data_IF_755333805170
#
_entry.id   IF_755333805170
#
_cell.length_a   1.000
_cell.length_b   1.000
_cell.length_c   1.000
_cell.angle_alpha   90.00
_cell.angle_beta   90.00
_cell.angle_gamma   90.00
#
_symmetry.space_group_name_H-M   'P 1'
#
loop_
_entity.id
_entity.type
_entity.pdbx_description
1 polymer ?
#
# COMPACT_ATOMS: atom_id res chain seq x y z
N UNK A 1 15.86 -13.34 20.91
CA UNK A 1 15.20 -13.67 19.21
C UNK A 1 13.81 -13.97 18.58
N UNK A 2 13.18 -12.26 18.30
CA UNK A 2 11.45 -12.26 18.09
C UNK A 2 11.62 -12.98 16.09
N UNK A 3 11.16 -14.20 15.81
CA UNK A 3 11.60 -14.56 14.62
C UNK A 3 10.50 -13.62 13.82
N UNK A 4 10.98 -13.55 12.58
CA UNK A 4 9.74 -12.50 11.76
C UNK A 4 8.62 -13.28 11.33
N UNK A 5 7.58 -13.26 11.73
CA UNK A 5 5.60 -13.54 11.06
C UNK A 5 5.65 -13.67 10.27
N UNK A 6 5.44 -14.48 9.46
CA UNK A 6 5.05 -14.47 7.85
C UNK A 6 3.90 -15.34 8.52
N UNK A 7 2.38 -15.04 7.69
CA UNK A 7 1.39 -15.03 7.40
C UNK A 7 0.90 -15.45 6.17
N UNK A 8 0.04 -16.45 6.06
CA UNK A 8 0.17 -17.03 4.62
C UNK A 8 -1.35 -17.09 4.42
N UNK A 9 -1.93 -16.94 2.92
CA UNK A 9 -3.38 -16.55 3.21
C UNK A 9 -3.46 -16.88 1.79
N UNK A 10 -4.41 -16.92 1.22
CA UNK A 10 -5.31 -17.54 0.13
C UNK A 10 -6.60 -16.61 -0.27
N UNK A 11 -6.67 -16.14 -1.29
CA UNK A 11 -7.56 -14.73 -2.05
C UNK A 11 -8.07 -15.34 -3.54
N UNK A 12 -9.20 -15.83 -3.50
CA UNK A 12 -9.98 -15.80 -4.91
C UNK A 12 -8.24 -16.70 -6.05
N UNK A 13 -8.27 -17.97 -5.29
CA UNK A 13 -7.31 -18.81 -5.86
C UNK A 13 -5.57 -18.81 -5.78
N UNK A 14 -5.41 -17.16 -5.62
CA UNK A 14 -4.28 -16.72 -5.57
C UNK A 14 -3.28 -17.19 -3.85
N UNK A 15 -2.13 -17.65 -3.88
CA UNK A 15 -1.47 -17.10 -2.53
C UNK A 15 -0.75 -16.31 -2.00
N UNK A 16 -1.49 -15.93 -0.86
CA UNK A 16 -0.93 -14.64 -0.28
C UNK A 16 0.06 -14.53 1.04
N UNK A 17 1.00 -13.60 1.14
CA UNK A 17 1.88 -13.64 1.99
C UNK A 17 1.80 -12.52 2.64
N UNK A 18 1.64 -12.22 4.15
CA UNK A 18 2.24 -11.27 5.13
C UNK A 18 3.49 -11.21 5.78
N UNK A 19 4.14 -9.99 5.36
CA UNK A 19 5.21 -10.12 6.53
C UNK A 19 4.40 -9.13 7.24
N UNK A 20 4.04 -9.21 9.07
CA UNK A 20 3.79 -8.66 10.04
C UNK A 20 4.57 -7.09 10.30
N UNK A 21 5.77 -7.75 10.29
CA UNK A 21 6.69 -6.64 10.48
C UNK A 21 7.10 -5.30 9.60
N UNK A 22 7.18 -5.76 8.60
CA UNK A 22 7.53 -4.93 7.67
C UNK A 22 6.50 -4.22 6.70
N UNK A 23 5.48 -4.72 6.85
CA UNK A 23 4.01 -4.35 6.25
C UNK A 23 4.29 -4.68 5.10
N UNK A 24 4.57 -5.91 4.47
CA UNK A 24 4.85 -6.04 3.17
C UNK A 24 3.66 -7.46 2.79
N UNK A 25 2.91 -6.89 1.99
CA UNK A 25 2.18 -8.15 1.40
C UNK A 25 2.75 -8.53 0.34
N UNK A 26 2.99 -9.89 -0.44
CA UNK A 26 3.26 -10.42 -1.55
C UNK A 26 2.00 -11.20 -2.19
N UNK A 27 1.81 -11.24 -3.25
CA UNK A 27 0.76 -12.22 -4.00
C UNK A 27 1.25 -13.03 -4.68
N UNK A 28 1.31 -14.23 -5.15
CA UNK A 28 1.64 -14.93 -6.09
C UNK A 28 -0.04 -15.08 -7.10
N UNK A 29 0.50 -15.19 -8.28
CA UNK A 29 -0.40 -15.31 -9.62
C UNK A 29 -0.06 -15.27 -10.67
N UNK A 30 -1.01 -16.27 -11.40
CA UNK A 30 -0.60 -16.62 -13.07
C UNK A 30 -0.75 -16.08 -13.96
N UNK A 31 -1.11 -14.53 -13.72
CA UNK A 31 -0.76 -13.34 -14.73
C UNK A 31 -2.11 -13.06 -15.13
N UNK A 32 -2.83 -13.20 -13.96
CA UNK A 32 -5.05 -12.73 -14.22
C UNK A 32 -5.08 -11.75 -13.14
N UNK A 33 -4.58 -12.22 -12.18
CA UNK A 33 -4.89 -10.84 -10.74
C UNK A 33 -4.98 -9.99 -11.23
N UNK A 34 -6.01 -9.46 -11.02
CA UNK A 34 -6.54 -7.74 -11.61
C UNK A 34 -6.45 -6.95 -10.34
N UNK A 35 -6.50 -5.86 -10.72
CA UNK A 35 -6.65 -4.53 -9.51
C UNK A 35 -7.89 -4.33 -8.41
N UNK A 36 -8.54 -4.91 -8.54
CA UNK A 36 -9.77 -5.08 -8.14
C UNK A 36 -9.57 -6.05 -6.91
N UNK A 37 -9.13 -7.03 -7.69
CA UNK A 37 -8.72 -8.44 -6.54
C UNK A 37 -7.25 -8.22 -5.72
N UNK A 38 -6.74 -7.67 -5.99
CA UNK A 38 -5.45 -6.72 -5.51
C UNK A 38 -5.88 -5.98 -4.51
N UNK A 39 -6.99 -4.72 -4.84
CA UNK A 39 -7.48 -3.74 -3.46
C UNK A 39 -8.41 -4.26 -2.45
N UNK A 40 -8.69 -5.60 -3.36
CA UNK A 40 -9.80 -6.26 -1.78
C UNK A 40 -8.92 -7.62 -1.33
N UNK A 41 -7.86 -7.40 -2.13
CA UNK A 41 -6.72 -8.33 -0.78
C UNK A 41 -5.98 -7.61 0.52
N UNK A 42 -5.58 -6.76 -0.20
CA UNK A 42 -4.86 -5.33 0.75
C UNK A 42 -5.88 -4.64 1.70
N UNK A 43 -7.44 -4.42 1.31
CA UNK A 43 -8.32 -4.27 2.36
C UNK A 43 -8.86 -5.55 3.83
N UNK A 44 -8.80 -7.15 2.70
CA UNK A 44 -8.84 -7.64 3.68
C UNK A 44 -7.87 -8.12 4.97
N UNK A 45 -6.51 -7.38 4.28
CA UNK A 45 -5.44 -7.20 5.51
C UNK A 45 -4.98 -6.41 6.00
N UNK A 46 -5.31 -5.08 5.85
CA UNK A 46 -5.44 -4.39 6.73
C UNK A 46 -6.06 -3.92 6.99
N UNK A 47 -7.37 -3.74 6.19
CA UNK A 47 -8.71 -2.83 6.67
C UNK A 47 -8.51 -1.80 5.18
N UNK A 48 -9.85 -1.16 4.69
CA UNK A 48 -10.50 -0.29 3.77
C UNK A 48 -9.51 0.83 3.78
N UNK A 49 -9.15 1.18 5.18
CA UNK A 49 -8.60 3.08 5.12
C UNK A 49 -6.93 2.75 4.98
N UNK A 50 -6.36 1.42 4.57
CA UNK A 50 -5.00 1.47 4.60
C UNK A 50 -4.83 1.73 2.94
N UNK A 51 -3.71 2.73 3.09
CA UNK A 51 -3.02 2.58 1.95
C UNK A 51 -1.80 1.89 1.84
N UNK A 52 -1.51 1.19 -0.01
CA UNK A 52 -0.23 0.63 -0.06
C UNK A 52 0.31 1.08 -1.42
N UNK A 53 1.56 0.78 -1.64
CA UNK A 53 2.18 0.70 -2.80
C UNK A 53 2.71 -0.15 -3.28
N UNK A 54 2.88 -0.48 -4.68
CA UNK A 54 3.53 -1.20 -5.64
C UNK A 54 4.88 -0.42 -6.07
N UNK A 55 6.04 -0.49 -6.36
CA UNK A 55 7.25 -0.19 -6.45
C UNK A 55 7.76 -0.91 -7.61
N UNK A 56 7.92 -0.47 -8.70
CA UNK A 56 8.86 -0.33 -10.13
C UNK A 56 9.95 -0.75 -9.98
N UNK A 57 10.87 -1.05 -9.56
CA UNK A 57 12.34 -1.08 -9.51
C UNK A 57 13.05 -0.89 -10.52
N UNK A 58 14.05 -0.03 -10.87
CA UNK A 58 14.75 -0.10 -11.91
C UNK A 58 15.24 -1.51 -12.48
N UNK A 59 15.83 -0.90 -14.09
CA UNK A 59 15.01 -2.57 -15.01
C UNK A 59 16.27 -3.40 -14.76
N UNK A 60 17.61 -2.77 -13.95
CA UNK A 60 18.72 -3.68 -13.80
C UNK A 60 18.87 -4.00 -12.99
N UNK A 61 17.68 -4.15 -11.77
CA UNK A 61 17.35 -4.70 -10.53
C UNK A 61 15.86 -5.58 -10.76
N UNK A 62 15.26 -5.76 -11.70
CA UNK A 62 14.58 -6.79 -12.03
C UNK A 62 14.91 -8.22 -12.40
N UNK A 63 14.48 -9.01 -11.26
CA UNK A 63 14.63 -10.28 -10.94
C UNK A 63 13.47 -11.15 -11.45
N UNK A 64 13.10 -11.61 -12.79
CA UNK A 64 11.68 -12.11 -12.67
C UNK A 64 11.57 -13.31 -12.83
N UNK A 65 11.72 -14.21 -11.38
CA UNK A 65 12.08 -15.15 -11.12
C UNK A 65 10.86 -16.31 -10.64
N UNK A 66 9.17 -14.77 -10.73
CA UNK A 66 7.78 -15.58 -10.25
C UNK A 66 6.72 -14.28 -10.94
N UNK A 67 5.79 -14.62 -10.88
CA UNK A 67 4.65 -13.51 -11.42
C UNK A 67 4.15 -13.60 -9.54
N UNK A 68 4.66 -11.86 -9.70
CA UNK A 68 4.02 -11.78 -8.31
C UNK A 68 3.66 -10.05 -7.86
N UNK A 69 2.71 -9.98 -7.50
CA UNK A 69 2.93 -8.39 -6.89
C UNK A 69 3.16 -8.16 -5.41
N UNK A 70 3.61 -7.17 -5.79
CA UNK A 70 4.42 -6.51 -4.12
C UNK A 70 3.45 -5.12 -3.53
N UNK A 71 3.08 -5.43 -2.38
CA UNK A 71 2.54 -4.49 -2.06
C UNK A 71 3.13 -3.63 -0.65
N UNK A 72 3.24 -2.58 0.01
CA UNK A 72 3.56 -2.48 1.05
C UNK A 72 3.02 -1.06 1.77
N UNK A 73 2.70 -1.67 2.77
CA UNK A 73 1.08 -0.76 4.02
C UNK A 73 2.26 0.68 4.21
N UNK A 74 1.37 1.87 3.61
CA UNK A 74 1.81 2.95 4.28
C UNK A 74 1.32 3.37 5.85
N UNK A 75 2.11 4.11 6.72
CA UNK A 75 1.62 4.47 7.68
C UNK A 75 1.10 5.62 8.08
N UNK A 76 0.03 6.40 8.94
CA UNK A 76 -0.49 7.30 9.20
C UNK A 76 -0.04 8.84 8.44
N UNK A 77 1.45 8.37 8.48
CA UNK A 77 1.94 9.82 8.43
C UNK A 77 2.90 9.98 6.85
N UNK A 78 2.75 9.12 6.46
CA UNK A 78 3.45 8.79 5.21
C UNK A 78 2.98 9.45 3.49
N UNK A 79 3.96 9.96 3.21
CA UNK A 79 3.20 10.42 1.70
C UNK A 79 3.65 9.19 0.97
N UNK A 80 1.96 9.66 0.01
CA UNK A 80 1.78 8.83 -1.20
C UNK A 80 1.13 10.21 -1.91
N UNK A 81 1.14 10.21 -3.13
CA UNK A 81 0.41 10.96 -4.20
C UNK A 81 -0.73 10.65 -4.28
N UNK A 82 -1.99 11.16 -3.84
CA UNK A 82 -3.16 11.37 -3.33
C UNK A 82 -3.46 11.73 -4.54
N UNK A 83 -3.93 10.76 -5.62
CA UNK A 83 -4.58 10.44 -6.63
C UNK A 83 -5.88 11.24 -7.18
N UNK A 84 -6.62 11.37 -6.09
CA UNK A 84 -7.71 12.09 -5.84
C UNK A 84 -7.86 14.07 -5.18
N UNK A 85 -6.85 14.52 -5.18
CA UNK A 85 -6.34 15.48 -3.93
C UNK A 85 -7.16 15.52 -2.90
N UNK A 86 -7.98 14.66 -2.31
CA UNK A 86 -9.36 14.69 -1.65
C UNK A 86 -8.89 14.65 0.50
N UNK A 87 -7.06 14.23 0.29
CA UNK A 87 -6.34 14.09 1.48
C UNK A 87 -7.42 15.54 2.81
N UNK A 88 -7.94 15.40 3.14
CA UNK A 88 -8.30 16.41 3.98
C UNK A 88 -7.14 17.08 5.06
N UNK A 89 -7.24 18.87 4.35
CA UNK A 89 -6.35 19.70 4.52
C UNK A 89 -6.46 19.72 5.85
N UNK A 90 -5.32 19.04 6.95
CA UNK A 90 -5.08 18.95 7.90
C UNK A 90 -5.27 20.51 8.48
N UNK A 91 -6.65 20.70 9.50
CA UNK A 91 -7.08 21.99 10.17
C UNK A 91 -5.81 22.15 11.48
N UNK A 92 -4.41 22.40 10.93
CA UNK A 92 -3.52 22.89 11.68
C UNK A 92 -3.55 24.77 11.56
N UNK A 93 -2.88 24.89 12.65
CA UNK A 93 -2.69 26.70 12.66
C UNK A 93 -2.14 27.20 11.52
N UNK A 94 -1.02 26.34 11.13
CA UNK A 94 -0.35 27.16 9.87
C UNK A 94 -1.38 27.49 8.75
N UNK A 95 -2.38 26.69 8.63
CA UNK A 95 -3.29 26.46 7.43
C UNK A 95 -4.43 27.42 7.63
N UNK A 96 -4.84 27.61 8.80
CA UNK A 96 -5.75 29.15 9.51
C UNK A 96 -4.82 29.97 8.79
N UNK A 97 -3.81 30.20 9.15
CA UNK A 97 -2.60 31.43 9.20
C UNK A 97 -3.04 31.73 7.21
N UNK A 98 -2.53 30.61 6.78
CA UNK A 98 -1.95 31.00 4.89
C UNK A 98 -3.30 31.43 4.33
N UNK A 99 -4.90 30.82 5.10
CA UNK A 99 -5.88 30.63 4.56
C UNK A 99 -6.00 32.70 4.69
N UNK A 100 -6.40 33.39 6.26
CA UNK A 100 -6.23 34.39 6.70
C UNK A 100 -5.25 35.33 5.43
N UNK A 101 -3.89 35.30 5.36
CA UNK A 101 -3.02 36.03 4.47
C UNK A 101 -3.12 35.69 3.08
N UNK A 102 -3.90 34.85 2.58
CA UNK A 102 -4.15 34.49 0.98
C UNK A 102 -5.32 35.86 0.66
N UNK A 103 -6.29 36.35 1.63
CA UNK A 103 -6.77 37.28 1.46
C UNK A 103 -8.05 36.41 0.54
N UNK A 104 -8.77 35.18 1.14
CA UNK A 104 -9.99 34.62 0.60
C UNK A 104 -10.71 34.18 1.61
#
# INVERSE_FOLDING_TARGET
MSGREIREMSFYGFRAHLDVELGHLWVDHDGTITWDQLQAIKCSVWGNGAAAVEVYPPKSQIVNSRNTRHLWRLGEGEFFPDLLGDRPKKDTLQSRYERAWAGV
#
